data_IF_090995276846
#
_entry.id   IF_090995276846
#
_cell.length_a   1.000
_cell.length_b   1.000
_cell.length_c   1.000
_cell.angle_alpha   90.00
_cell.angle_beta   90.00
_cell.angle_gamma   90.00
#
_symmetry.space_group_name_H-M   'P 1'
#
loop_
_entity.id
_entity.type
_entity.pdbx_description
1 polymer ?
#
# COMPACT_ATOMS: atom_id res chain seq x y z
N UNK A 1 -10.82 7.42 -5.51
CA UNK A 1 -10.84 7.82 -7.05
C UNK A 1 -10.11 6.44 -7.89
N UNK A 2 -10.49 6.87 -8.64
CA UNK A 2 -10.81 5.27 -9.94
C UNK A 2 -9.01 5.16 -10.22
N UNK A 3 -7.90 4.36 -10.38
CA UNK A 3 -7.01 4.47 -10.87
C UNK A 3 -6.92 3.12 -11.72
N UNK A 4 -6.54 3.06 -13.29
CA UNK A 4 -6.41 2.06 -14.16
C UNK A 4 -4.88 1.54 -13.77
N UNK A 5 -4.79 -0.01 -14.20
CA UNK A 5 -3.56 -0.03 -14.29
C UNK A 5 -2.93 -1.04 -15.69
N UNK A 6 -2.36 -0.74 -16.23
CA UNK A 6 -1.63 -0.96 -17.65
C UNK A 6 -1.03 -1.90 -17.41
N UNK A 7 -0.87 -2.46 -16.71
CA UNK A 7 0.16 -4.05 -16.74
C UNK A 7 -0.23 -4.70 -17.65
N UNK A 8 0.11 -5.55 -18.53
CA UNK A 8 -0.11 -6.50 -18.96
C UNK A 8 0.05 -7.69 -18.68
N UNK A 9 -0.64 -8.52 -17.86
CA UNK A 9 -0.05 -9.42 -16.90
C UNK A 9 -1.54 -10.47 -17.45
N UNK A 10 -0.76 -12.11 -17.51
CA UNK A 10 -2.25 -13.09 -17.44
C UNK A 10 -2.82 -13.40 -16.03
N UNK A 11 -3.54 -13.24 -15.47
CA UNK A 11 -3.93 -13.52 -14.06
C UNK A 11 -5.03 -11.85 -13.46
N UNK A 12 -4.83 -12.16 -11.91
CA UNK A 12 -5.65 -11.15 -11.01
C UNK A 12 -4.37 -9.94 -10.97
N UNK A 13 -4.98 -8.68 -11.56
CA UNK A 13 -3.77 -7.77 -11.31
C UNK A 13 -3.64 -7.05 -9.73
N UNK A 14 -2.73 -6.88 -9.46
CA UNK A 14 -2.48 -6.84 -8.02
C UNK A 14 -1.10 -5.90 -7.62
N UNK A 15 -1.27 -4.28 -6.73
CA UNK A 15 0.40 -4.14 -6.66
C UNK A 15 0.14 -3.52 -5.30
N UNK A 16 1.33 -3.65 -5.05
CA UNK A 16 1.78 -2.78 -3.55
C UNK A 16 2.10 -1.57 -3.78
N UNK A 17 1.48 -0.86 -2.82
CA UNK A 17 2.06 0.43 -2.37
C UNK A 17 2.19 0.86 -0.83
N UNK A 18 3.25 0.94 -1.17
CA UNK A 18 3.41 1.24 0.63
C UNK A 18 2.84 0.40 1.93
N UNK A 19 3.33 -0.74 1.81
CA UNK A 19 2.69 -1.28 1.93
C UNK A 19 0.82 -2.02 1.74
N UNK A 20 0.39 -1.45 1.19
CA UNK A 20 -1.28 -1.76 0.87
C UNK A 20 -1.15 -2.01 -0.15
N UNK A 21 -2.64 -3.23 -0.64
CA UNK A 21 -2.55 -4.33 -1.87
C UNK A 21 -3.57 -3.40 -2.25
N UNK A 22 -3.78 -3.25 -4.00
CA UNK A 22 -4.21 -3.02 -4.27
C UNK A 22 -5.15 -4.02 -5.26
N UNK A 23 -6.55 -4.78 -5.31
CA UNK A 23 -6.62 -5.33 -6.51
C UNK A 23 -7.59 -4.37 -7.37
N UNK A 24 -6.90 -4.53 -8.37
CA UNK A 24 -7.60 -4.03 -9.91
C UNK A 24 -8.33 -5.33 -10.74
N UNK A 25 -9.50 -4.64 -10.41
CA UNK A 25 -10.80 -5.75 -11.42
C UNK A 25 -10.70 -4.87 -12.55
N UNK A 26 -11.21 -6.61 -13.92
CA UNK A 26 -11.20 -6.26 -15.18
C UNK A 26 -12.39 -5.32 -14.98
N UNK A 27 -12.87 -4.50 -15.84
CA UNK A 27 -13.99 -3.48 -16.17
C UNK A 27 -14.54 -4.26 -17.40
N UNK A 28 -16.05 -3.79 -18.04
CA UNK A 28 -16.75 -4.23 -19.49
C UNK A 28 -15.69 -4.34 -20.47
N UNK A 29 -15.31 -2.46 -19.90
CA UNK A 29 -14.46 -2.20 -21.07
C UNK A 29 -12.70 -2.72 -21.14
N UNK A 30 -12.43 -3.76 -20.64
CA UNK A 30 -11.11 -4.53 -20.62
C UNK A 30 -10.08 -3.61 -19.53
N UNK A 31 -10.51 -2.67 -19.24
CA UNK A 31 -10.34 -1.72 -18.22
C UNK A 31 -9.74 -2.65 -16.93
N UNK A 32 -8.45 -2.41 -16.69
CA UNK A 32 -8.29 -3.17 -14.80
C UNK A 32 -7.96 -1.93 -14.12
N UNK A 33 -9.39 -1.93 -13.13
CA UNK A 33 -9.28 -0.89 -12.17
C UNK A 33 -9.61 -0.97 -10.77
N UNK A 34 -9.06 -0.08 -10.21
CA UNK A 34 -8.83 -0.10 -8.27
C UNK A 34 -9.97 1.00 -8.22
N UNK A 35 -10.56 1.27 -7.27
CA UNK A 35 -10.56 2.79 -5.67
C UNK A 35 -9.53 2.70 -5.20
N UNK A 36 -9.05 3.53 -5.13
CA UNK A 36 -7.86 4.22 -4.29
C UNK A 36 -8.22 5.26 -3.53
N UNK A 37 -8.13 5.14 -2.37
CA UNK A 37 -9.37 6.29 -1.72
C UNK A 37 -7.93 7.12 -0.60
N UNK A 38 -6.93 6.39 -0.86
CA UNK A 38 -5.47 7.51 -0.08
C UNK A 38 -5.24 8.06 -0.69
N UNK A 39 -5.15 9.47 -0.46
CA UNK A 39 -4.11 10.66 -1.31
C UNK A 39 -3.01 10.42 -1.99
N UNK A 40 -2.37 9.84 -0.64
CA UNK A 40 -0.20 9.88 -0.78
C UNK A 40 -0.59 8.79 -2.04
N UNK A 41 -1.28 7.38 -1.82
CA UNK A 41 -1.44 6.46 -2.75
C UNK A 41 -1.80 7.10 -4.03
N UNK A 42 -2.92 7.39 -4.23
CA UNK A 42 -2.95 7.96 -5.66
C UNK A 42 -2.03 8.94 -6.49
N UNK A 43 -1.13 10.03 -6.18
CA UNK A 43 0.15 10.21 -6.29
C UNK A 43 1.22 9.13 -6.11
N UNK A 44 1.23 8.48 -5.46
CA UNK A 44 2.35 7.82 -5.73
C UNK A 44 2.15 7.00 -6.80
N UNK A 45 0.82 5.88 -7.18
CA UNK A 45 0.53 5.36 -8.21
C UNK A 45 0.69 6.54 -9.62
N UNK A 46 0.02 7.56 -9.59
CA UNK A 46 0.01 8.20 -10.52
C UNK A 46 1.37 8.85 -10.91
N UNK A 47 2.34 8.97 -9.94
CA UNK A 47 4.02 9.21 -10.35
C UNK A 47 4.18 8.19 -11.27
N UNK A 48 3.79 6.87 -11.43
CA UNK A 48 4.45 6.19 -12.43
C UNK A 48 3.34 5.90 -13.69
N UNK A 49 3.80 7.11 -14.97
CA UNK A 49 2.48 6.67 -15.42
C UNK A 49 2.92 5.46 -16.69
N UNK A 50 3.76 5.14 -16.59
CA UNK A 50 4.04 3.96 -17.13
C UNK A 50 2.94 2.26 -16.90
N UNK A 51 2.33 2.48 -15.81
CA UNK A 51 2.00 1.36 -15.11
C UNK A 51 0.35 1.75 -14.79
N UNK A 52 0.11 3.12 -14.51
CA UNK A 52 -1.01 3.73 -13.71
C UNK A 52 -1.63 4.83 -14.48
N UNK A 53 -3.06 4.91 -15.08
CA UNK A 53 -3.44 6.36 -15.43
C UNK A 53 -4.44 6.10 -14.04
N UNK A 54 -5.26 7.72 -14.49
CA UNK A 54 -6.93 7.97 -14.18
C UNK A 54 -7.38 7.15 -15.07
N UNK A 55 -8.40 6.36 -14.04
CA UNK A 55 -9.46 5.87 -15.20
C UNK A 55 -11.06 6.95 -15.15
N UNK A 56 -11.19 6.90 -16.57
CA UNK A 56 -11.90 7.71 -17.11
C UNK A 56 -12.77 6.52 -17.53
N UNK A 57 -14.16 6.49 -17.39
CA UNK A 57 -15.19 5.47 -17.83
C UNK A 57 -15.68 6.13 -19.29
N UNK A 58 -15.65 5.07 -20.09
CA UNK A 58 -16.29 5.74 -21.31
C UNK A 58 -18.26 5.89 -21.53
N UNK A 59 -18.54 6.77 -21.72
CA UNK A 59 -19.89 7.39 -21.70
C UNK A 59 -20.78 6.16 -21.43
N UNK A 60 -21.64 6.20 -20.58
CA UNK A 60 -22.88 4.89 -20.70
C UNK A 60 -22.21 3.55 -19.53
N UNK A 61 -20.52 3.46 -19.52
CA UNK A 61 -20.24 2.02 -18.59
C UNK A 61 -19.91 2.91 -17.04
N UNK A 62 -21.07 2.19 -16.52
CA UNK A 62 -21.04 2.90 -15.49
C UNK A 62 -19.48 1.50 -14.49
N UNK A 63 -18.40 1.93 -13.71
CA UNK A 63 -17.93 1.17 -13.24
C UNK A 63 -17.94 0.08 -12.24
N UNK A 64 -17.90 -1.11 -12.51
CA UNK A 64 -18.41 -1.86 -10.84
C UNK A 64 -17.29 -1.67 -9.93
N UNK A 65 -17.57 -1.04 -9.25
CA UNK A 65 -16.92 -0.39 -8.13
C UNK A 65 -17.34 -1.07 -6.56
N UNK A 66 -17.91 -2.27 -6.82
CA UNK A 66 -18.49 -3.19 -5.75
C UNK A 66 -16.94 -4.08 -5.36
N UNK A 67 -15.44 -3.25 -5.37
CA UNK A 67 -14.19 -3.75 -4.94
C UNK A 67 -14.32 -3.22 -2.91
N UNK A 68 -14.22 -4.43 -2.35
CA UNK A 68 -14.43 -4.25 -1.35
C UNK A 68 -12.94 -3.36 -0.96
N UNK A 69 -13.02 -2.04 -0.44
CA UNK A 69 -11.37 -2.08 -0.23
C UNK A 69 -10.43 -2.83 0.58
N UNK A 70 -9.48 -2.84 -0.64
CA UNK A 70 -8.31 -4.13 -0.07
C UNK A 70 -8.32 -4.17 1.55
N UNK A 71 -8.51 -4.87 2.27
CA UNK A 71 -8.17 -3.97 3.59
C UNK A 71 -6.54 -3.90 4.09
N UNK A 72 -6.66 -2.90 4.34
CA UNK A 72 -5.14 -2.73 5.32
C UNK A 72 -4.23 -3.93 5.21
N UNK A 73 -3.16 -4.33 4.38
CA UNK A 73 -2.23 -5.67 5.09
C UNK A 73 -1.92 -5.08 5.86
N UNK A 74 -2.61 -5.43 7.28
CA UNK A 74 -1.98 -5.04 8.36
C UNK A 74 -0.42 -5.87 8.26
N UNK A 75 0.77 -4.95 7.79
CA UNK A 75 2.23 -6.12 8.18
C UNK A 75 2.36 -6.84 9.07
N UNK A 76 2.53 -8.38 8.81
CA UNK A 76 2.93 -9.14 9.98
C UNK A 76 3.99 -8.24 11.01
N UNK A 77 3.40 -7.37 12.14
CA UNK A 77 4.14 -6.61 12.80
C UNK A 77 5.26 -7.91 13.22
N UNK A 78 6.30 -8.62 13.47
CA UNK A 78 7.18 -9.34 13.77
C UNK A 78 7.22 -9.03 15.65
N UNK A 79 7.36 -10.13 15.92
CA UNK A 79 7.85 -9.77 17.51
C UNK A 79 9.44 -9.07 17.55
N UNK A 80 9.14 -7.77 18.30
CA UNK A 80 10.58 -7.01 18.26
C UNK A 80 11.22 -7.37 19.42
N UNK A 81 11.10 -8.21 20.15
CA UNK A 81 11.91 -8.24 21.77
C UNK A 81 12.62 -9.45 21.58
N UNK A 82 12.82 -10.24 20.23
CA UNK A 82 13.53 -11.38 19.79
C UNK A 82 14.75 -10.98 18.63
N UNK A 83 14.07 -9.75 18.07
CA UNK A 83 14.81 -9.03 16.97
C UNK A 83 16.50 -8.52 17.19
N UNK A 84 17.01 -8.55 15.85
CA UNK A 84 18.18 -7.71 15.97
C UNK A 84 18.06 -6.33 15.98
N UNK A 85 18.53 -5.12 15.91
CA UNK A 85 17.85 -3.68 16.06
C UNK A 85 17.87 -3.01 14.39
N UNK A 86 18.95 -4.04 13.71
CA UNK A 86 18.80 -3.30 12.29
C UNK A 86 17.94 -4.31 12.00
N UNK A 87 17.52 -5.32 12.00
CA UNK A 87 16.17 -6.12 11.50
C UNK A 87 14.84 -5.13 11.52
N UNK A 88 14.68 -4.41 12.98
CA UNK A 88 13.39 -3.98 13.11
C UNK A 88 13.67 -2.76 11.97
N UNK A 89 14.96 -1.86 11.87
CA UNK A 89 14.86 -0.83 10.89
C UNK A 89 14.78 -1.00 9.69
N UNK A 90 15.09 -2.10 9.11
CA UNK A 90 14.88 -2.75 7.75
C UNK A 90 13.60 -2.68 7.93
N UNK A 91 12.53 -3.59 8.33
CA UNK A 91 11.06 -3.63 8.41
C UNK A 91 10.87 -2.26 7.99
N UNK A 92 11.20 -1.71 9.77
CA UNK A 92 10.22 0.01 9.50
C UNK A 92 10.76 0.56 8.49
N UNK A 93 11.82 0.24 7.87
CA UNK A 93 11.98 1.14 6.11
C UNK A 93 11.17 0.65 5.42
N UNK A 94 11.25 -0.46 5.18
CA UNK A 94 10.36 -1.30 4.26
C UNK A 94 9.01 -1.44 4.16
N UNK A 95 8.36 -1.68 5.63
CA UNK A 95 6.66 -1.68 5.53
C UNK A 95 6.19 -0.34 6.10
N UNK A 96 6.98 0.52 7.06
CA UNK A 96 6.42 1.66 7.48
C UNK A 96 6.59 3.18 6.24
N UNK A 97 7.68 2.43 5.61
CA UNK A 97 8.78 4.07 5.27
C UNK A 97 9.39 4.82 6.01
N UNK A 98 9.34 4.62 7.38
CA UNK A 98 10.36 5.57 8.13
C UNK A 98 11.67 4.80 8.33
N UNK A 99 12.55 5.87 8.17
CA UNK A 99 13.82 6.42 8.53
C UNK A 99 14.06 6.23 10.28
N UNK A 100 14.47 5.35 11.16
CA UNK A 100 14.84 5.23 12.13
C UNK A 100 16.53 5.93 12.77
N UNK A 101 16.68 6.71 13.18
CA UNK A 101 18.09 6.77 13.43
C UNK A 101 18.83 5.20 14.29
N UNK A 102 19.87 5.45 13.87
CA UNK A 102 21.23 4.57 13.38
C UNK A 102 21.67 4.44 14.73
N UNK A 103 21.77 5.50 15.56
CA UNK A 103 22.24 5.96 17.36
C UNK A 103 21.37 4.84 18.05
N UNK A 104 19.84 4.97 18.12
CA UNK A 104 18.73 4.33 19.04
C UNK A 104 19.10 3.02 19.69
N UNK A 105 19.22 2.74 20.93
CA UNK A 105 19.34 1.42 21.51
C UNK A 105 18.15 0.86 20.69
N UNK A 106 17.94 -0.95 20.87
CA UNK A 106 17.04 -1.71 20.88
C UNK A 106 15.39 -1.13 21.16
N UNK A 107 15.56 -1.17 22.56
CA UNK A 107 14.05 -0.27 23.15
C UNK A 107 13.76 0.47 22.50
N UNK A 108 14.67 1.75 22.41
CA UNK A 108 14.17 2.89 21.64
C UNK A 108 13.71 3.16 20.49
N UNK A 109 14.37 2.14 19.56
CA UNK A 109 13.96 1.73 17.95
C UNK A 109 12.60 1.30 17.51
N UNK A 110 12.26 -0.16 19.04
CA UNK A 110 10.72 -0.75 19.27
C UNK A 110 9.37 0.35 19.60
N UNK A 111 10.08 1.37 20.59
CA UNK A 111 9.16 2.29 20.53
C UNK A 111 9.04 3.16 19.51
N UNK A 112 9.70 4.03 18.99
CA UNK A 112 9.53 4.64 18.15
C UNK A 112 8.89 4.06 16.97
N UNK A 113 9.06 2.77 16.37
CA UNK A 113 8.16 1.90 15.47
C UNK A 113 6.82 1.62 15.93
N UNK A 114 6.53 1.21 17.52
CA UNK A 114 4.91 1.30 17.73
C UNK A 114 4.39 2.67 17.75
N UNK A 115 5.16 3.42 18.17
CA UNK A 115 4.27 5.07 18.00
C UNK A 115 3.67 5.10 16.70
N UNK A 116 4.75 4.97 15.62
CA UNK A 116 4.13 4.56 14.39
C UNK A 116 3.32 4.18 13.83
N UNK A 117 3.41 2.90 14.38
CA UNK A 117 1.97 1.99 14.34
C UNK A 117 0.96 2.59 14.70
N UNK A 118 0.65 2.96 16.14
CA UNK A 118 -0.67 3.29 16.60
C UNK A 118 -0.65 4.60 16.28
N UNK A 119 0.30 5.64 15.60
CA UNK A 119 -0.30 6.94 15.02
C UNK A 119 -1.08 5.80 13.32
N UNK A 120 -0.58 5.29 12.93
CA UNK A 120 -1.30 4.80 11.51
C UNK A 120 -2.34 3.77 11.83
N UNK A 121 -2.90 3.59 13.53
CA UNK A 121 -3.89 2.51 13.75
C UNK A 121 -4.02 1.52 13.66
N UNK A 122 -2.72 0.86 13.58
CA UNK A 122 -2.13 -0.65 13.29
C UNK A 122 -2.11 -1.66 14.34
N UNK A 123 -2.21 -0.89 15.72
CA UNK A 123 -1.83 -1.58 16.71
C UNK A 123 -2.27 -0.85 17.74
N UNK A 124 -3.33 -0.95 19.18
CA UNK A 124 -3.66 -0.12 20.05
C UNK A 124 -2.87 0.78 21.31
#
# INVERSE_FOLDING_TARGET
MLIECMVEREGPSVATICGFTYTFKEQPDGAKVCDVNNGGHRERMLSMPAFYRVYEPAAGVEPDINQEPGAPIIPEIPDFEDMDVNAVRIWARTELGIKVKGSLPLRQTIEAVNRELRRKGWIA
#
